data_IF_501241621347
#
_entry.id   IF_501241621347
#
_cell.length_a   1.000
_cell.length_b   1.000
_cell.length_c   1.000
_cell.angle_alpha   90.00
_cell.angle_beta   90.00
_cell.angle_gamma   90.00
#
_symmetry.space_group_name_H-M   'P 1'
#
loop_
_entity.id
_entity.type
_entity.pdbx_description
1 polymer ?
#
# COMPACT_ATOMS: atom_id res chain seq x y z
N UNK A 1 2.72 25.68 6.89
CA UNK A 1 1.50 25.58 7.59
C UNK A 1 1.05 26.57 8.95
N UNK A 2 1.92 27.13 10.03
CA UNK A 2 1.09 28.23 10.57
C UNK A 2 0.79 29.58 9.79
N UNK A 3 1.81 29.95 8.98
CA UNK A 3 1.43 31.10 8.46
C UNK A 3 -0.12 30.63 7.40
N UNK A 4 0.19 29.95 6.59
CA UNK A 4 -1.17 29.41 5.94
C UNK A 4 -2.31 29.36 6.83
N UNK A 5 -2.47 28.61 8.00
CA UNK A 5 -3.73 28.67 9.15
C UNK A 5 -4.04 29.90 9.45
N UNK A 6 -3.30 30.67 9.68
CA UNK A 6 -3.61 32.16 10.06
C UNK A 6 -4.07 32.47 9.17
N UNK A 7 -3.71 32.85 7.68
CA UNK A 7 -4.25 33.48 6.54
C UNK A 7 -5.97 32.74 6.44
N UNK A 8 -6.02 31.45 6.31
CA UNK A 8 -7.02 31.19 6.16
C UNK A 8 -8.01 31.60 7.21
N UNK A 9 -7.73 31.52 8.76
CA UNK A 9 -8.69 31.68 9.78
C UNK A 9 -9.10 33.20 9.65
N UNK A 10 -8.19 34.35 8.90
CA UNK A 10 -8.11 35.40 8.40
C UNK A 10 -9.20 35.41 7.70
N UNK A 11 -9.29 34.78 6.52
CA UNK A 11 -10.44 34.83 5.32
C UNK A 11 -11.68 34.38 6.09
N UNK A 12 -11.75 33.34 6.36
CA UNK A 12 -13.31 32.94 7.38
C UNK A 12 -13.06 34.11 8.45
N UNK A 13 -12.49 34.77 8.73
CA UNK A 13 -13.30 35.83 9.56
C UNK A 13 -13.38 37.30 9.05
N UNK A 14 -12.90 37.30 7.82
CA UNK A 14 -13.42 38.54 7.00
C UNK A 14 -14.35 38.42 6.04
N UNK A 15 -14.79 36.83 5.96
CA UNK A 15 -16.03 36.24 5.48
C UNK A 15 -17.09 36.15 6.16
N UNK A 16 -16.90 36.38 7.43
CA UNK A 16 -18.26 36.09 8.27
C UNK A 16 -18.54 37.91 8.67
N UNK A 17 -17.53 38.47 8.59
CA UNK A 17 -18.15 39.70 8.88
C UNK A 17 -18.78 40.68 7.77
N UNK A 18 -18.36 40.02 6.52
CA UNK A 18 -18.73 40.54 5.32
C UNK A 18 -20.75 39.84 5.36
N UNK A 19 -20.20 38.30 5.40
CA UNK A 19 -22.00 38.20 5.86
C UNK A 19 -22.84 38.46 6.65
N UNK A 20 -22.40 38.98 7.74
CA UNK A 20 -23.22 39.65 9.09
C UNK A 20 -23.49 41.35 8.52
N UNK A 21 -22.92 41.84 7.74
CA UNK A 21 -22.75 43.53 6.91
C UNK A 21 -24.02 43.09 6.13
N UNK A 22 -24.35 42.02 5.56
CA UNK A 22 -25.49 41.52 4.30
C UNK A 22 -26.40 41.05 4.91
N UNK A 23 -26.78 40.81 5.92
CA UNK A 23 -28.11 39.98 6.40
C UNK A 23 -28.45 41.20 7.51
N UNK A 24 -27.94 42.08 7.79
CA UNK A 24 -28.14 43.13 9.19
C UNK A 24 -29.12 44.44 8.55
N UNK A 25 -29.00 44.75 7.13
CA UNK A 25 -29.87 45.42 6.66
C UNK A 25 -29.65 47.11 7.44
N UNK A 26 -28.49 47.35 7.13
CA UNK A 26 -28.18 48.63 7.23
C UNK A 26 -27.44 49.65 6.37
N UNK A 27 -28.84 50.33 6.01
CA UNK A 27 -28.18 51.46 4.80
C UNK A 27 -27.22 52.26 5.43
N UNK A 28 -26.13 52.94 4.53
CA UNK A 28 -25.00 53.86 5.15
C UNK A 28 -25.63 55.23 4.84
N UNK A 29 -26.22 56.18 5.63
CA UNK A 29 -26.69 57.48 5.13
C UNK A 29 -26.15 57.84 6.44
N UNK A 30 -25.55 58.57 6.70
CA UNK A 30 -24.68 59.52 7.57
C UNK A 30 -23.91 59.36 8.36
N UNK A 31 -22.63 59.19 8.47
CA UNK A 31 -21.66 60.15 8.71
C UNK A 31 -20.57 60.74 7.69
N UNK A 32 -21.10 62.41 8.10
CA UNK A 32 -19.62 63.43 7.75
C UNK A 32 -18.79 63.72 7.17
N UNK A 33 -18.74 64.66 5.63
CA UNK A 33 -17.59 64.93 5.16
C UNK A 33 -16.25 64.46 5.41
N UNK A 34 -15.36 63.91 4.52
CA UNK A 34 -14.24 63.91 3.77
C UNK A 34 -13.83 63.92 2.21
N UNK A 35 -14.06 65.12 1.54
CA UNK A 35 -12.91 65.63 0.47
C UNK A 35 -12.57 64.16 -0.63
N UNK A 36 -13.06 65.14 -2.42
CA UNK A 36 -13.69 64.16 -3.20
C UNK A 36 -11.60 63.60 -3.59
N UNK A 37 -11.82 62.07 -4.42
CA UNK A 37 -10.81 61.67 -4.98
C UNK A 37 -9.69 62.46 -6.02
N UNK A 38 -8.14 62.47 -6.18
CA UNK A 38 -7.26 62.03 -7.43
C UNK A 38 -6.92 60.48 -6.53
N UNK A 39 -6.10 59.80 -7.92
CA UNK A 39 -5.78 58.70 -8.38
C UNK A 39 -4.09 58.31 -8.05
N UNK A 40 -4.24 57.23 -7.69
CA UNK A 40 -2.84 56.30 -7.57
C UNK A 40 -2.04 56.33 -6.44
N UNK A 41 -2.60 55.76 -5.55
CA UNK A 41 -1.15 55.29 -4.59
C UNK A 41 -1.51 53.94 -3.98
N UNK A 42 -0.03 52.70 -5.00
CA UNK A 42 0.03 51.59 -4.11
C UNK A 42 -0.29 51.36 -2.12
N UNK A 43 -0.67 50.44 -1.92
CA UNK A 43 -0.83 49.92 -1.01
C UNK A 43 0.43 49.68 -0.78
N UNK A 44 1.23 49.65 0.79
CA UNK A 44 2.41 49.49 0.98
C UNK A 44 1.88 48.31 1.70
N UNK A 45 2.81 47.19 2.03
CA UNK A 45 2.62 46.40 3.19
C UNK A 45 3.00 46.20 4.65
N UNK A 46 3.26 47.67 4.97
CA UNK A 46 3.68 48.24 6.00
C UNK A 46 2.32 48.27 7.29
N UNK A 47 0.90 48.44 6.55
CA UNK A 47 0.07 48.30 7.53
C UNK A 47 -0.79 47.20 7.85
N UNK A 48 -0.37 46.08 7.10
CA UNK A 48 -0.98 44.78 6.97
C UNK A 48 -0.74 43.84 8.59
N UNK A 49 0.66 44.43 8.77
CA UNK A 49 1.72 43.45 10.08
C UNK A 49 0.94 44.01 11.12
N UNK A 50 0.81 45.66 11.28
CA UNK A 50 0.14 46.40 12.63
C UNK A 50 -1.32 45.61 13.15
N UNK A 51 -2.28 45.52 11.95
CA UNK A 51 -3.66 45.00 12.21
C UNK A 51 -3.40 43.54 12.21
N UNK A 52 -2.23 42.57 12.12
CA UNK A 52 -2.18 41.31 12.65
C UNK A 52 -2.06 41.49 13.69
N UNK A 53 -0.68 42.30 14.60
CA UNK A 53 -0.45 42.28 15.62
C UNK A 53 -1.66 42.28 16.67
N UNK A 54 -2.90 43.21 16.91
CA UNK A 54 -3.65 43.47 17.54
C UNK A 54 -4.27 42.16 17.88
N UNK A 55 -4.76 41.06 16.76
CA UNK A 55 -5.41 39.92 17.05
C UNK A 55 -4.80 38.43 17.88
N UNK A 56 -3.61 39.09 18.60
CA UNK A 56 -3.09 38.44 19.56
C UNK A 56 -4.25 38.07 20.72
N UNK A 57 -4.46 36.73 21.32
CA UNK A 57 -5.68 36.32 22.12
C UNK A 57 -4.84 36.43 23.72
N UNK A 58 -5.50 37.42 24.11
CA UNK A 58 -5.27 37.86 25.49
C UNK A 58 -5.91 36.17 26.33
N UNK A 59 -5.71 35.60 27.22
CA UNK A 59 -6.08 34.91 28.22
C UNK A 59 -5.46 35.74 29.35
N UNK A 60 -6.88 36.05 30.34
CA UNK A 60 -6.55 36.20 31.74
C UNK A 60 -8.37 36.85 32.26
N UNK A 61 -8.43 35.60 33.13
CA UNK A 61 -9.14 35.27 34.38
C UNK A 61 -10.42 36.35 34.78
N UNK A 62 -11.36 35.71 34.71
CA UNK A 62 -12.31 36.21 35.98
C UNK A 62 -12.84 37.55 36.87
N UNK A 63 -13.37 38.49 36.26
CA UNK A 63 -14.64 38.82 37.30
C UNK A 63 -16.13 39.13 37.16
N UNK A 64 -17.00 39.50 37.99
CA UNK A 64 -17.95 39.29 38.15
C UNK A 64 -19.17 40.63 37.62
N UNK A 65 -20.26 40.91 37.12
CA UNK A 65 -20.93 42.31 36.81
C UNK A 65 -21.79 42.33 36.21
N UNK A 66 -22.80 42.36 35.98
CA UNK A 66 -24.12 42.97 35.44
C UNK A 66 -24.33 42.67 33.89
N UNK A 67 -25.37 42.56 33.19
CA UNK A 67 -26.26 42.41 32.16
C UNK A 67 -26.47 43.25 31.40
N UNK A 68 -26.25 42.91 29.99
CA UNK A 68 -27.04 43.80 28.60
C UNK A 68 -27.00 42.54 27.44
N UNK A 69 -28.36 42.01 27.46
CA UNK A 69 -28.26 41.04 26.46
C UNK A 69 -28.63 41.95 25.13
N UNK A 70 -27.68 41.34 24.62
CA UNK A 70 -27.52 41.42 23.00
C UNK A 70 -27.43 40.27 22.13
N UNK A 71 -28.60 39.39 21.76
CA UNK A 71 -28.15 38.29 21.77
C UNK A 71 -26.97 38.01 20.58
N UNK A 72 -25.99 37.63 20.30
CA UNK A 72 -25.13 37.20 19.86
C UNK A 72 -25.35 35.82 18.51
N UNK A 73 -25.49 36.21 17.49
CA UNK A 73 -25.76 34.52 16.76
C UNK A 73 -24.99 33.38 16.69
N UNK A 74 -25.72 32.56 16.63
CA UNK A 74 -24.74 31.50 16.97
C UNK A 74 -23.77 31.41 15.71
N UNK A 75 -22.64 30.56 16.03
CA UNK A 75 -21.79 30.19 15.07
C UNK A 75 -22.02 29.25 13.87
N UNK A 76 -22.66 28.52 14.36
CA UNK A 76 -23.64 27.60 13.51
C UNK A 76 -24.62 27.86 12.26
N UNK A 77 -25.15 29.24 12.42
CA UNK A 77 -25.89 30.02 11.41
C UNK A 77 -25.29 30.89 10.27
N UNK A 78 -24.12 30.56 10.08
CA UNK A 78 -23.18 31.58 9.41
C UNK A 78 -22.52 31.25 8.15
N UNK A 79 -22.14 29.44 8.19
CA UNK A 79 -21.50 28.54 7.08
C UNK A 79 -22.11 27.52 6.44
N UNK A 80 -22.98 27.89 6.48
CA UNK A 80 -24.15 27.07 5.95
C UNK A 80 -25.18 27.80 4.52
N UNK A 81 -24.58 28.77 3.58
CA UNK A 81 -25.20 29.26 2.81
C UNK A 81 -25.16 28.66 0.88
N UNK A 82 -26.66 28.29 0.91
CA UNK A 82 -26.07 27.54 -0.46
C UNK A 82 -25.80 28.56 -1.58
N UNK A 83 -25.43 27.54 -2.77
CA UNK A 83 -25.01 28.16 -3.68
C UNK A 83 -25.81 29.01 -4.44
N UNK A 84 -27.35 28.68 -4.07
CA UNK A 84 -28.10 29.72 -4.97
C UNK A 84 -28.70 30.76 -4.01
N UNK A 85 -28.01 31.07 -2.64
CA UNK A 85 -28.17 32.18 -2.40
C UNK A 85 -27.93 33.54 -2.36
N UNK A 86 -28.68 34.37 -2.60
CA UNK A 86 -28.74 35.67 -2.99
C UNK A 86 -27.36 36.32 -2.50
N UNK A 87 -26.64 36.26 -1.72
CA UNK A 87 -25.47 36.41 -1.10
C UNK A 87 -24.00 36.55 -2.50
N UNK A 88 -24.63 36.02 -2.82
CA UNK A 88 -23.22 35.42 -3.72
C UNK A 88 -23.32 36.18 -4.72
N UNK A 89 -23.00 37.62 -4.88
CA UNK A 89 -22.47 38.60 -6.06
C UNK A 89 -22.29 38.46 -7.30
N UNK A 90 -21.06 37.38 -7.25
CA UNK A 90 -20.22 36.90 -7.99
C UNK A 90 -19.29 35.48 -7.85
N UNK A 91 -18.27 34.85 -9.41
CA UNK A 91 -17.95 33.82 -9.21
C UNK A 91 -16.66 33.70 -8.05
N UNK A 92 -16.43 34.85 -7.36
CA UNK A 92 -15.25 34.79 -6.62
C UNK A 92 -15.54 34.56 -5.60
N UNK A 93 -17.27 35.16 -4.57
CA UNK A 93 -17.36 34.79 -3.71
C UNK A 93 -18.00 33.16 -3.08
N UNK A 94 -18.30 32.60 -4.46
CA UNK A 94 -18.91 31.04 -4.73
C UNK A 94 -17.30 30.55 -4.13
N UNK A 95 -16.09 30.99 -5.13
CA UNK A 95 -14.94 30.43 -5.12
C UNK A 95 -14.06 30.37 -3.95
N UNK A 96 -14.38 31.85 -2.60
CA UNK A 96 -14.14 32.01 -1.49
C UNK A 96 -14.52 31.22 -0.56
N UNK A 97 -15.79 31.58 -0.65
CA UNK A 97 -16.91 30.48 0.28
C UNK A 97 -17.07 28.69 0.23
N UNK A 98 -17.16 28.33 -0.75
CA UNK A 98 -16.75 27.17 -0.63
C UNK A 98 -15.42 26.81 -0.72
N UNK A 99 -14.04 27.38 -0.56
CA UNK A 99 -12.57 27.01 -0.65
C UNK A 99 -11.96 27.55 0.87
N UNK A 100 -12.94 28.28 1.16
CA UNK A 100 -12.68 28.17 2.84
C UNK A 100 -13.33 27.35 3.60
N UNK A 101 -14.40 26.92 3.83
CA UNK A 101 -15.16 25.85 3.81
C UNK A 101 -14.60 24.04 3.69
N UNK A 102 -13.96 24.28 2.44
CA UNK A 102 -13.27 22.94 2.26
C UNK A 102 -11.81 23.08 2.55
N UNK A 103 -11.05 24.47 2.83
CA UNK A 103 -9.82 23.81 3.30
C UNK A 103 -9.48 24.04 4.72
N UNK A 104 -10.16 24.22 5.60
CA UNK A 104 -10.65 24.42 6.47
C UNK A 104 -11.48 23.31 7.37
N UNK A 105 -12.26 22.58 6.98
CA UNK A 105 -13.04 21.66 6.68
C UNK A 105 -11.97 20.29 6.70
N UNK A 106 -11.40 20.27 5.93
CA UNK A 106 -10.35 18.94 5.51
C UNK A 106 -9.32 19.12 6.63
N UNK A 107 -8.61 20.15 7.07
CA UNK A 107 -7.74 20.54 7.94
C UNK A 107 -7.80 20.01 9.64
N UNK A 108 -9.10 20.81 9.70
CA UNK A 108 -9.86 20.04 11.04
C UNK A 108 -10.15 18.95 11.44
N UNK A 109 -10.39 18.05 9.97
CA UNK A 109 -11.26 16.33 9.89
C UNK A 109 -9.75 15.54 10.26
N UNK A 110 -8.71 16.21 9.03
CA UNK A 110 -7.17 15.43 9.45
C UNK A 110 -6.85 15.78 10.84
N UNK A 111 -6.53 16.91 11.08
CA UNK A 111 -5.99 17.01 12.55
C UNK A 111 -6.84 16.40 13.90
N UNK A 112 -8.46 15.98 13.67
CA UNK A 112 -9.03 15.39 14.65
C UNK A 112 -8.19 13.68 14.50
N UNK A 113 -8.07 13.35 13.49
CA UNK A 113 -7.70 12.10 13.21
C UNK A 113 -6.05 11.32 13.96
N UNK A 114 -5.56 12.44 14.22
CA UNK A 114 -3.87 12.49 14.55
C UNK A 114 -4.14 11.66 16.10
N UNK A 115 -3.22 10.51 16.03
CA UNK A 115 -3.26 9.79 17.44
C UNK A 115 -2.64 10.79 18.67
N UNK A 116 -3.55 10.09 19.57
CA UNK A 116 -3.27 11.23 21.12
C UNK A 116 -1.79 11.28 21.59
N UNK A 117 -0.86 10.53 21.03
CA UNK A 117 0.62 11.07 21.26
C UNK A 117 1.09 11.47 20.39
N UNK A 118 0.78 11.88 18.98
CA UNK A 118 1.23 12.78 18.23
C UNK A 118 0.27 14.49 18.50
N UNK A 119 -1.02 13.98 18.84
CA UNK A 119 -1.97 15.21 19.10
C UNK A 119 -1.07 16.44 20.10
N UNK A 120 -0.43 16.19 20.76
CA UNK A 120 0.61 16.62 22.17
C UNK A 120 1.03 17.59 21.17
N UNK A 121 1.99 17.71 20.43
CA UNK A 121 3.05 18.10 19.71
C UNK A 121 2.39 19.66 18.55
N UNK A 122 1.14 18.82 18.26
CA UNK A 122 -0.04 19.73 17.77
C UNK A 122 -0.37 20.81 18.10
N UNK A 123 -1.14 20.75 19.12
CA UNK A 123 -1.59 21.74 20.67
C UNK A 123 -0.41 22.84 20.56
N UNK A 124 0.80 22.29 21.46
CA UNK A 124 1.82 23.18 21.36
C UNK A 124 2.07 24.77 20.54
N UNK A 125 1.26 23.95 19.21
CA UNK A 125 1.30 25.01 18.34
C UNK A 125 0.52 25.94 18.06
N UNK A 126 -0.95 25.36 18.67
CA UNK A 126 -2.23 26.27 18.90
C UNK A 126 -3.07 25.56 17.84
N UNK A 127 -2.89 24.24 17.17
CA UNK A 127 -3.43 23.73 16.14
C UNK A 127 -4.35 22.74 16.96
N UNK A 128 -5.69 22.64 16.89
CA UNK A 128 -6.94 21.79 17.38
C UNK A 128 -7.47 21.12 16.09
N UNK A 129 -7.87 19.73 15.91
CA UNK A 129 -8.78 18.91 15.10
C UNK A 129 -10.00 18.83 15.78
N UNK A 130 -11.13 19.54 14.77
CA UNK A 130 -12.80 19.39 15.07
C UNK A 130 -13.46 18.73 14.20
N UNK A 131 -13.82 17.15 14.27
CA UNK A 131 -13.88 16.26 13.37
C UNK A 131 -15.74 16.60 13.11
N UNK A 132 -16.12 16.73 14.06
CA UNK A 132 -17.75 17.41 13.31
C UNK A 132 -17.80 18.86 12.92
N UNK A 133 -17.46 20.11 13.16
CA UNK A 133 -17.20 20.97 12.55
C UNK A 133 -16.53 21.08 11.04
N UNK A 134 -15.42 20.05 10.87
CA UNK A 134 -14.44 19.82 9.98
C UNK A 134 -15.68 19.16 8.89
N UNK A 135 -16.02 18.12 8.92
CA UNK A 135 -17.19 17.36 8.53
C UNK A 135 -18.45 17.84 7.88
N UNK A 136 -18.80 18.65 8.88
CA UNK A 136 -20.31 20.09 8.27
C UNK A 136 -19.57 20.97 7.16
N UNK A 137 -18.34 21.47 7.58
CA UNK A 137 -17.55 22.32 6.44
C UNK A 137 -17.62 21.69 4.83
N UNK A 138 -17.29 21.14 5.13
CA UNK A 138 -17.12 19.41 4.14
C UNK A 138 -18.32 19.52 3.11
N UNK A 139 -19.54 18.86 4.09
CA UNK A 139 -20.62 18.88 3.13
C UNK A 139 -20.80 20.07 2.49
N UNK A 140 -21.25 21.48 3.78
CA UNK A 140 -21.32 22.62 2.97
C UNK A 140 -20.81 22.85 1.19
N UNK A 141 -19.18 22.78 1.67
CA UNK A 141 -18.18 22.83 0.18
C UNK A 141 -18.61 22.10 -0.66
N UNK A 142 -18.94 20.89 -0.64
CA UNK A 142 -19.69 19.58 -1.57
C UNK A 142 -20.93 20.25 -2.33
N UNK A 143 -21.75 21.26 -1.76
CA UNK A 143 -22.95 21.66 -2.41
C UNK A 143 -22.73 22.54 -3.74
N UNK A 144 -21.51 22.74 -3.94
CA UNK A 144 -21.30 23.69 -4.71
C UNK A 144 -20.50 22.93 -6.25
N UNK A 145 -21.24 23.81 -7.26
CA UNK A 145 -20.76 23.32 -8.08
C UNK A 145 -19.61 23.83 -9.35
N UNK A 146 -18.31 23.32 -8.12
CA UNK A 146 -17.01 23.59 -8.81
C UNK A 146 -16.48 22.81 -8.47
N UNK A 147 -14.84 22.96 -8.66
CA UNK A 147 -13.99 21.97 -8.43
C UNK A 147 -13.75 21.62 -6.99
N UNK A 148 -13.74 22.37 -6.08
CA UNK A 148 -13.59 22.73 -4.86
C UNK A 148 -15.00 21.33 -3.85
N UNK A 149 -15.92 21.98 -4.48
CA UNK A 149 -17.17 21.11 -4.13
C UNK A 149 -16.85 19.32 -4.52
N UNK A 150 -16.19 18.98 -5.43
CA UNK A 150 -15.67 18.09 -6.23
C UNK A 150 -14.87 17.26 -5.08
N UNK A 151 -13.85 18.05 -4.58
CA UNK A 151 -13.29 18.14 -4.37
C UNK A 151 -13.29 17.55 -2.66
N UNK A 152 -14.19 18.37 -2.16
CA UNK A 152 -14.81 18.62 -0.34
C UNK A 152 -15.23 16.68 -0.75
N UNK A 153 -16.52 16.69 -1.68
CA UNK A 153 -17.23 15.39 -2.09
C UNK A 153 -16.02 14.01 -1.49
N UNK A 154 -15.15 14.38 -2.69
CA UNK A 154 -13.90 13.08 -2.04
C UNK A 154 -13.58 12.85 -1.16
N UNK A 155 -13.00 14.07 -0.17
CA UNK A 155 -12.77 14.20 1.41
C UNK A 155 -13.57 13.20 2.03
N UNK A 156 -15.29 13.44 1.96
CA UNK A 156 -16.43 13.18 2.34
C UNK A 156 -16.34 11.50 2.27
N UNK A 157 -16.41 11.27 1.15
CA UNK A 157 -16.08 9.50 0.76
C UNK A 157 -15.04 8.75 1.29
N UNK A 158 -13.62 9.54 0.91
CA UNK A 158 -12.54 9.07 1.42
C UNK A 158 -13.14 8.76 3.23
N UNK A 159 -13.22 9.63 4.13
CA UNK A 159 -13.57 9.83 5.53
C UNK A 159 -14.37 8.57 5.61
N UNK A 160 -15.79 8.27 5.38
CA UNK A 160 -16.98 7.99 5.59
C UNK A 160 -16.47 5.99 5.66
N UNK A 161 -16.41 6.11 3.73
CA UNK A 161 -16.01 4.67 3.31
C UNK A 161 -14.18 4.09 3.29
N UNK A 162 -13.71 4.96 3.55
CA UNK A 162 -12.45 4.80 4.49
C UNK A 162 -12.15 4.36 5.69
N UNK A 163 -12.26 5.09 6.16
CA UNK A 163 -12.64 5.21 7.64
C UNK A 163 -13.48 4.71 8.71
N UNK A 164 -14.65 5.29 8.37
CA UNK A 164 -16.07 5.17 9.19
C UNK A 164 -16.41 3.73 9.04
N UNK A 165 -16.60 3.25 7.70
CA UNK A 165 -17.46 2.24 7.26
C UNK A 165 -16.54 0.71 8.08
N UNK A 166 -15.49 1.05 8.52
CA UNK A 166 -14.86 -0.32 8.79
C UNK A 166 -14.53 -0.46 10.03
N UNK A 167 -15.26 0.63 11.07
CA UNK A 167 -15.70 0.59 12.30
C UNK A 167 -16.55 -0.55 12.40
N UNK A 168 -16.74 -1.69 13.69
CA UNK A 168 -18.19 -2.50 13.97
C UNK A 168 -18.55 -1.58 15.21
N UNK A 169 -17.77 -0.46 15.54
CA UNK A 169 -18.71 0.19 16.79
C UNK A 169 -18.93 1.19 16.33
N UNK A 170 -20.27 2.34 16.34
CA UNK A 170 -20.70 2.80 15.65
C UNK A 170 -21.94 4.12 16.32
N UNK A 171 -22.08 5.30 16.21
CA UNK A 171 -22.84 5.71 16.90
C UNK A 171 -24.38 5.38 15.95
N UNK A 172 -25.72 5.28 16.84
CA UNK A 172 -26.64 5.42 16.29
C UNK A 172 -27.22 6.43 15.41
N UNK A 173 -28.06 6.57 14.12
CA UNK A 173 -28.46 7.80 13.48
C UNK A 173 -29.18 8.23 14.25
N UNK A 174 -29.30 9.54 14.60
CA UNK A 174 -30.32 10.35 15.36
C UNK A 174 -31.32 10.59 14.19
N UNK A 175 -32.94 10.18 14.63
CA UNK A 175 -34.16 9.99 13.45
C UNK A 175 -33.99 11.67 13.51
N UNK A 176 -34.18 12.12 12.24
CA UNK A 176 -34.80 13.54 11.68
C UNK A 176 -33.24 14.84 11.77
N UNK A 177 -32.23 14.41 12.93
CA UNK A 177 -31.03 15.20 12.53
C UNK A 177 -30.44 15.30 11.12
N UNK A 178 -30.79 16.03 10.02
CA UNK A 178 -29.64 15.57 9.12
C UNK A 178 -28.11 16.57 8.78
N UNK A 179 -27.97 17.06 9.86
CA UNK A 179 -26.50 17.53 10.13
C UNK A 179 -25.72 16.56 11.27
N UNK A 180 -26.36 15.00 11.61
CA UNK A 180 -25.48 14.55 12.18
C UNK A 180 -24.47 13.57 11.22
N UNK A 181 -23.27 14.02 11.96
CA UNK A 181 -21.84 13.80 11.18
C UNK A 181 -20.71 12.88 12.34
N UNK A 182 -21.51 11.80 13.29
CA UNK A 182 -21.04 11.21 14.18
C UNK A 182 -21.29 9.29 13.95
N UNK A 183 -22.10 9.30 13.22
CA UNK A 183 -23.05 7.99 11.85
C UNK A 183 -22.12 7.53 10.66
N UNK A 184 -22.92 6.62 10.78
CA UNK A 184 -22.08 6.26 8.93
C UNK A 184 -23.50 6.89 7.83
N UNK A 185 -23.68 8.11 7.09
CA UNK A 185 -24.81 8.71 6.55
C UNK A 185 -24.71 7.90 4.98
N UNK A 186 -25.47 6.82 5.26
CA UNK A 186 -25.03 5.37 4.25
C UNK A 186 -26.11 6.38 2.62
N UNK A 187 -27.23 6.89 2.90
CA UNK A 187 -28.27 7.42 2.06
C UNK A 187 -27.16 8.91 1.46
N UNK A 188 -27.01 9.88 2.15
CA UNK A 188 -26.72 11.16 1.82
C UNK A 188 -25.08 10.69 1.06
N UNK A 189 -24.81 9.69 1.12
CA UNK A 189 -23.11 9.33 0.80
C UNK A 189 -23.81 8.91 -1.22
N UNK A 190 -24.77 7.34 -0.77
CA UNK A 190 -25.02 7.16 -2.11
C UNK A 190 -25.61 8.40 -3.03
N UNK A 191 -26.45 9.55 -2.57
CA UNK A 191 -26.91 10.68 -3.37
C UNK A 191 -26.30 11.63 -3.47
N UNK A 192 -25.06 12.16 -3.15
CA UNK A 192 -24.28 12.77 -3.24
C UNK A 192 -22.76 12.53 -4.25
N UNK A 193 -22.46 10.52 -4.10
CA UNK A 193 -22.05 9.98 -5.27
C UNK A 193 -22.62 10.08 -6.64
N UNK A 194 -23.62 9.55 -6.27
CA UNK A 194 -24.95 9.32 -7.40
C UNK A 194 -24.87 11.53 -8.39
N UNK A 195 -24.70 12.34 -7.56
CA UNK A 195 -24.46 13.48 -8.19
C UNK A 195 -23.12 13.65 -8.29
N UNK A 196 -21.94 13.48 -8.16
CA UNK A 196 -20.27 13.86 -8.77
C UNK A 196 -20.87 12.70 -9.90
N UNK A 197 -21.16 11.29 -9.78
CA UNK A 197 -21.07 10.53 -11.61
C UNK A 197 -22.16 11.26 -12.16
N UNK A 198 -23.28 11.76 -11.87
CA UNK A 198 -23.74 12.29 -13.24
C UNK A 198 -22.87 13.95 -13.95
N UNK A 199 -22.58 14.36 -12.59
CA UNK A 199 -21.83 15.98 -13.00
C UNK A 199 -20.15 15.47 -13.95
N UNK A 200 -19.93 14.46 -14.07
CA UNK A 200 -18.13 13.75 -14.13
C UNK A 200 -18.65 12.31 -14.74
N UNK A 201 -19.19 12.14 -16.14
CA UNK A 201 -19.42 10.97 -16.17
C UNK A 201 -18.54 10.09 -16.51
N UNK A 202 -17.17 10.98 -17.20
CA UNK A 202 -16.30 9.78 -17.66
C UNK A 202 -15.17 9.57 -16.41
N UNK A 203 -15.52 10.27 -15.75
CA UNK A 203 -14.11 9.87 -13.85
C UNK A 203 -14.05 8.96 -13.70
N UNK A 204 -13.05 8.46 -13.97
CA UNK A 204 -12.81 6.79 -13.56
C UNK A 204 -12.99 6.78 -11.48
N UNK A 205 -12.09 8.41 -11.28
CA UNK A 205 -12.20 7.87 -9.84
C UNK A 205 -13.85 8.01 -9.22
N UNK A 206 -14.84 8.59 -9.77
CA UNK A 206 -15.84 8.69 -9.36
C UNK A 206 -16.33 6.89 -9.57
N UNK A 207 -16.47 6.02 -10.95
CA UNK A 207 -16.73 4.81 -10.87
C UNK A 207 -15.61 4.24 -9.62
N UNK A 208 -15.07 4.59 -9.84
CA UNK A 208 -13.91 3.41 -8.38
C UNK A 208 -14.83 3.63 -6.93
N UNK A 209 -15.18 5.13 -6.53
CA UNK A 209 -15.89 4.98 -5.40
C UNK A 209 -17.01 4.29 -5.52
N UNK A 210 -18.05 4.40 -6.44
CA UNK A 210 -18.97 4.09 -7.15
C UNK A 210 -18.94 2.40 -6.66
N UNK A 211 -18.00 1.71 -7.00
CA UNK A 211 -17.54 0.37 -6.93
C UNK A 211 -17.46 0.08 -5.79
N UNK A 212 -16.47 0.62 -5.04
CA UNK A 212 -15.97 0.48 -3.17
C UNK A 212 -17.68 0.63 -2.57
N UNK A 213 -18.85 1.45 -2.97
CA UNK A 213 -19.96 1.86 -1.97
C UNK A 213 -20.44 0.57 -2.32
N UNK A 214 -20.77 0.04 -3.45
CA UNK A 214 -21.02 -1.43 -4.06
C UNK A 214 -20.84 -2.21 -3.15
N UNK A 215 -19.59 -2.82 -3.10
CA UNK A 215 -18.59 -3.23 -2.83
C UNK A 215 -18.72 -3.53 -1.17
N UNK A 216 -18.32 -2.71 -0.72
CA UNK A 216 -19.38 -2.21 1.06
C UNK A 216 -20.54 -2.80 1.24
N UNK A 217 -21.68 -2.12 0.49
CA UNK A 217 -22.67 -2.59 0.15
C UNK A 217 -23.19 -4.44 0.26
N UNK A 218 -22.31 -4.86 0.13
CA UNK A 218 -22.17 -6.38 -0.21
C UNK A 218 -22.97 -6.80 -1.63
N UNK A 219 -22.63 -5.82 -2.76
CA UNK A 219 -23.17 -5.86 -3.68
C UNK A 219 -21.98 -6.26 -4.68
N UNK A 220 -21.16 -7.03 -4.18
CA UNK A 220 -19.77 -7.39 -4.80
C UNK A 220 -19.90 -7.96 -6.67
N UNK A 221 -20.66 -8.30 -6.98
CA UNK A 221 -20.53 -8.78 -8.56
C UNK A 221 -20.70 -7.44 -9.07
N UNK A 222 -21.42 -6.27 -8.83
CA UNK A 222 -22.14 -5.15 -9.17
C UNK A 222 -20.70 -4.17 -9.31
N UNK A 223 -19.93 -4.31 -8.27
CA UNK A 223 -18.83 -3.59 -7.86
C UNK A 223 -17.74 -4.19 -8.92
N UNK A 224 -17.42 -6.06 -9.04
CA UNK A 224 -16.87 -6.06 -10.01
C UNK A 224 -16.58 -5.69 -11.55
N UNK A 225 -18.70 -5.93 -11.83
CA UNK A 225 -19.15 -5.33 -12.88
C UNK A 225 -18.53 -4.04 -13.87
N UNK A 226 -18.65 -2.82 -12.53
CA UNK A 226 -18.05 -1.34 -12.45
C UNK A 226 -16.29 -1.29 -13.01
N UNK A 227 -15.74 -2.45 -12.30
CA UNK A 227 -14.18 -2.01 -12.73
C UNK A 227 -13.81 -3.38 -13.88
N UNK A 228 -14.47 -3.80 -14.19
CA UNK A 228 -14.24 -5.10 -15.29
C UNK A 228 -14.71 -3.80 -17.31
N UNK A 229 -15.38 -2.62 -17.11
CA UNK A 229 -15.67 -1.70 -17.95
C UNK A 229 -14.34 -1.50 -18.87
N UNK A 230 -14.42 -0.98 -19.76
CA UNK A 230 -13.20 -1.10 -21.15
C UNK A 230 -12.76 0.53 -20.94
N UNK A 231 -13.03 1.28 -20.61
CA UNK A 231 -12.81 2.65 -20.54
C UNK A 231 -11.70 2.89 -19.27
N UNK A 232 -10.53 3.98 -19.84
CA UNK A 232 -9.27 3.66 -18.71
C UNK A 232 -9.12 5.60 -18.16
N UNK A 233 -8.52 5.22 -17.09
CA UNK A 233 -8.16 6.82 -16.93
C UNK A 233 -6.36 7.31 -17.37
N UNK A 234 -6.43 8.25 -17.88
CA UNK A 234 -5.06 8.57 -18.23
C UNK A 234 -3.84 8.49 -16.86
N UNK A 235 -4.57 8.88 -15.74
CA UNK A 235 -3.80 8.86 -14.54
C UNK A 235 -3.38 7.23 -14.02
N UNK A 236 -2.67 6.76 -14.02
CA UNK A 236 -1.60 5.75 -13.80
C UNK A 236 -2.11 5.02 -12.53
N UNK A 237 -2.33 5.88 -11.61
CA UNK A 237 -2.54 5.49 -9.84
C UNK A 237 -4.05 5.50 -9.84
N UNK A 238 -4.53 5.72 -10.47
CA UNK A 238 -6.67 5.47 -10.46
C UNK A 238 -6.12 3.99 -11.01
N UNK A 239 -5.88 3.61 -12.10
CA UNK A 239 -5.51 2.39 -12.79
C UNK A 239 -4.96 1.59 -11.77
N UNK A 240 -4.20 1.81 -10.98
CA UNK A 240 -3.51 1.05 -9.72
C UNK A 240 -4.58 0.57 -8.77
N UNK A 241 -5.21 1.70 -8.26
CA UNK A 241 -6.41 1.58 -7.48
C UNK A 241 -7.30 0.75 -7.93
N UNK A 242 -7.71 0.93 -9.57
CA UNK A 242 -8.77 0.18 -9.70
C UNK A 242 -8.14 -1.75 -10.25
N UNK A 243 -7.14 -1.66 -10.37
CA UNK A 243 -6.49 -3.06 -10.18
C UNK A 243 -6.52 -3.99 -8.79
N UNK A 244 -6.41 -3.14 -8.04
CA UNK A 244 -6.27 -3.57 -6.50
C UNK A 244 -7.49 -3.63 -6.11
N UNK A 245 -9.09 -2.61 -6.16
CA UNK A 245 -10.27 -3.14 -5.78
C UNK A 245 -10.90 -4.18 -6.64
N UNK A 246 -10.49 -4.24 -8.08
CA UNK A 246 -10.99 -5.48 -8.65
C UNK A 246 -10.39 -6.59 -8.13
N UNK A 247 -9.31 -6.85 -7.93
CA UNK A 247 -8.71 -8.24 -7.02
C UNK A 247 -9.49 -8.13 -6.00
N UNK A 248 -9.16 -7.44 -4.77
CA UNK A 248 -10.36 -7.31 -3.91
C UNK A 248 -12.00 -8.16 -4.09
N UNK A 249 -12.84 -7.43 -4.33
CA UNK A 249 -13.77 -7.58 -4.92
C UNK A 249 -14.00 -9.42 -5.66
N UNK A 250 -12.94 -9.40 -6.59
CA UNK A 250 -13.15 -10.80 -7.11
C UNK A 250 -12.43 -12.00 -5.89
N UNK A 251 -11.73 -11.75 -4.66
CA UNK A 251 -10.87 -12.79 -3.57
C UNK A 251 -12.44 -12.33 -3.04
N UNK A 252 -13.16 -11.56 -2.20
CA UNK A 252 -14.43 -11.61 -1.72
C UNK A 252 -15.11 -12.60 -2.40
N UNK A 253 -15.70 -12.43 -3.53
CA UNK A 253 -16.52 -12.97 -4.28
C UNK A 253 -15.83 -14.82 -4.39
N UNK A 254 -14.87 -15.08 -3.85
CA UNK A 254 -14.52 -16.64 -3.84
C UNK A 254 -14.15 -16.44 -5.48
N UNK A 255 -14.35 -15.58 -6.27
CA UNK A 255 -14.30 -15.48 -8.06
C UNK A 255 -13.58 -15.70 -8.69
N UNK A 256 -12.09 -16.11 -7.76
CA UNK A 256 -10.82 -16.21 -8.13
C UNK A 256 -10.72 -18.16 -7.78
N UNK A 257 -9.91 -18.70 -8.26
CA UNK A 257 -9.56 -20.33 -8.02
C UNK A 257 -8.50 -19.97 -7.01
N UNK A 258 -8.15 -20.45 -6.21
CA UNK A 258 -7.21 -20.41 -5.29
C UNK A 258 -6.13 -21.44 -6.04
N UNK A 259 -6.46 -21.98 -7.07
CA UNK A 259 -5.02 -22.82 -7.63
C UNK A 259 -4.41 -21.71 -8.56
N UNK A 260 -5.23 -20.55 -9.36
CA UNK A 260 -4.96 -19.65 -10.19
C UNK A 260 -4.49 -18.55 -9.44
N UNK A 261 -4.40 -18.24 -8.46
CA UNK A 261 -3.50 -17.24 -7.35
C UNK A 261 -2.32 -17.95 -7.53
N UNK A 262 -1.47 -19.12 -7.45
CA UNK A 262 -0.65 -19.76 -6.91
C UNK A 262 0.20 -20.09 -7.87
N UNK A 263 1.29 -19.47 -8.38
CA UNK A 263 2.50 -19.95 -9.44
C UNK A 263 2.92 -21.55 -9.60
N UNK A 264 4.33 -21.63 -8.99
CA UNK A 264 4.91 -23.13 -8.15
C UNK A 264 3.80 -23.40 -6.61
N UNK A 265 3.47 -24.90 -6.95
CA UNK A 265 3.09 -25.43 -5.64
C UNK A 265 3.47 -25.17 -4.44
N UNK A 266 3.11 -24.20 -3.43
CA UNK A 266 3.86 -23.98 -2.13
C UNK A 266 3.61 -25.51 -1.45
N UNK A 267 3.52 -26.34 -1.53
CA UNK A 267 3.43 -27.86 -1.53
C UNK A 267 4.71 -28.52 -0.81
N UNK A 268 5.45 -27.70 -2.95
CA UNK A 268 6.02 -28.65 -3.46
C UNK A 268 7.78 -27.47 -2.68
N UNK A 269 7.53 -26.62 -2.52
CA UNK A 269 8.56 -25.46 -1.73
C UNK A 269 8.45 -25.91 -0.61
N UNK A 270 7.56 -26.36 0.51
CA UNK A 270 7.67 -26.66 1.54
C UNK A 270 8.25 -27.82 2.03
N UNK A 271 8.22 -28.88 1.06
CA UNK A 271 8.92 -30.03 0.83
C UNK A 271 10.44 -30.39 0.69
N UNK A 272 10.78 -29.00 -0.39
CA UNK A 272 12.16 -28.23 -0.87
C UNK A 272 12.30 -27.65 0.64
N UNK A 273 11.95 -27.01 1.29
CA UNK A 273 13.15 -26.26 2.66
C UNK A 273 13.14 -26.99 3.44
N UNK A 274 12.29 -28.22 3.67
CA UNK A 274 12.36 -28.79 5.10
C UNK A 274 12.68 -30.65 4.58
N UNK A 275 13.26 -30.29 3.55
CA UNK A 275 14.47 -31.60 3.14
C UNK A 275 13.32 -32.83 2.95
N UNK A 276 12.05 -32.74 2.36
CA UNK A 276 11.42 -33.45 2.47
C UNK A 276 11.50 -34.39 1.26
N UNK A 277 12.40 -34.37 0.55
CA UNK A 277 12.66 -35.29 -0.43
C UNK A 277 13.68 -36.41 -0.26
N UNK A 278 14.85 -36.62 0.54
CA UNK A 278 15.22 -37.34 1.43
C UNK A 278 14.44 -38.31 2.63
N UNK A 279 13.33 -38.66 2.44
CA UNK A 279 12.29 -39.00 2.98
C UNK A 279 11.30 -40.05 2.07
N UNK A 280 11.44 -39.62 0.72
CA UNK A 280 10.70 -39.94 -0.07
C UNK A 280 11.19 -41.16 -0.91
N UNK A 281 9.71 -41.83 -1.36
CA UNK A 281 9.97 -43.60 -2.12
C UNK A 281 10.31 -43.01 -3.51
N UNK A 282 10.94 -43.18 -4.97
CA UNK A 282 11.08 -43.08 -6.13
C UNK A 282 9.65 -42.39 -6.54
N UNK A 283 8.84 -43.63 -6.15
CA UNK A 283 7.15 -43.27 -6.82
C UNK A 283 6.56 -41.71 -6.31
N UNK A 284 7.07 -41.49 -4.82
CA UNK A 284 6.86 -40.07 -4.66
C UNK A 284 7.43 -38.55 -4.79
N UNK A 285 9.42 -39.21 -5.34
CA UNK A 285 9.71 -38.15 -6.01
C UNK A 285 9.11 -37.85 -7.62
N UNK A 286 8.44 -38.82 -8.33
CA UNK A 286 7.70 -39.14 -9.62
C UNK A 286 6.56 -38.21 -9.15
N UNK A 287 5.73 -38.59 -8.16
CA UNK A 287 4.78 -37.53 -8.27
C UNK A 287 4.63 -35.89 -7.92
N UNK A 288 5.97 -35.71 -7.09
CA UNK A 288 5.91 -34.02 -7.04
C UNK A 288 7.10 -33.65 -8.37
N UNK A 289 7.76 -34.18 -8.99
CA UNK A 289 8.04 -34.19 -10.49
C UNK A 289 6.50 -33.98 -11.37
N UNK A 290 5.82 -34.90 -11.54
CA UNK A 290 4.51 -34.51 -11.96
C UNK A 290 3.66 -33.30 -11.49
N UNK A 291 3.58 -32.84 -10.03
CA UNK A 291 3.42 -31.77 -9.58
C UNK A 291 3.41 -30.11 -10.14
N UNK A 292 5.41 -30.26 -10.22
CA UNK A 292 5.65 -29.32 -11.05
C UNK A 292 5.52 -29.28 -12.06
N UNK A 293 5.31 -30.21 -12.68
CA UNK A 293 5.15 -29.65 -14.57
C UNK A 293 3.58 -29.71 -14.41
N UNK A 294 2.68 -29.49 -13.82
CA UNK A 294 1.49 -28.56 -14.05
C UNK A 294 1.44 -27.23 -14.05
N UNK A 295 2.68 -26.49 -13.78
CA UNK A 295 2.70 -25.39 -13.53
C UNK A 295 3.26 -25.20 -15.49
N UNK A 296 3.63 -25.64 -15.89
CA UNK A 296 4.03 -25.66 -17.67
C UNK A 296 2.80 -25.71 -18.46
N UNK A 297 1.94 -26.58 -17.60
CA UNK A 297 0.85 -27.78 -18.20
C UNK A 297 0.04 -26.66 -19.38
N UNK A 298 -1.13 -27.34 -20.63
CA UNK A 298 -1.99 -26.38 -20.80
C UNK A 298 -3.04 -26.41 -19.82
N UNK A 299 -3.52 -27.00 -18.54
CA UNK A 299 -4.60 -26.67 -17.56
C UNK A 299 -4.30 -25.22 -16.85
N UNK A 300 -2.62 -24.53 -16.87
CA UNK A 300 -2.63 -23.61 -16.22
C UNK A 300 -1.88 -22.02 -16.93
N UNK A 301 -3.65 -22.11 -17.22
CA UNK A 301 -3.67 -21.22 -18.39
C UNK A 301 -2.68 -19.61 -18.29
N UNK A 302 -2.21 -19.35 -17.12
CA UNK A 302 -1.69 -18.24 -16.60
C UNK A 302 -0.32 -18.06 -16.80
N UNK A 303 0.23 -18.97 -16.79
CA UNK A 303 1.91 -19.68 -16.92
C UNK A 303 2.54 -18.49 -17.21
N UNK A 304 2.27 -18.01 -18.59
CA UNK A 304 2.77 -17.02 -19.60
C UNK A 304 2.89 -15.80 -19.10
N UNK A 305 2.32 -15.88 -17.66
CA UNK A 305 1.99 -14.21 -17.57
C UNK A 305 3.17 -14.22 -16.19
N UNK A 306 3.52 -15.11 -15.83
CA UNK A 306 4.32 -15.23 -14.51
C UNK A 306 5.70 -14.89 -14.84
N UNK A 307 6.47 -14.36 -14.07
CA UNK A 307 8.14 -13.25 -13.97
C UNK A 307 8.69 -14.39 -14.27
N UNK A 308 9.71 -13.93 -14.85
CA UNK A 308 11.56 -15.58 -15.17
C UNK A 308 11.82 -15.62 -13.13
N UNK A 309 11.39 -14.72 -12.53
CA UNK A 309 11.28 -15.29 -11.14
C UNK A 309 10.59 -16.97 -10.56
N UNK A 310 9.11 -16.43 -10.82
CA UNK A 310 8.11 -17.72 -10.59
C UNK A 310 8.82 -18.81 -11.14
N UNK A 311 8.91 -18.83 -12.80
CA UNK A 311 9.93 -19.37 -13.57
C UNK A 311 11.62 -20.25 -12.86
N UNK A 312 12.33 -19.03 -12.33
CA UNK A 312 13.25 -19.89 -11.69
C UNK A 312 13.11 -20.96 -10.45
N UNK A 313 12.10 -20.37 -9.43
CA UNK A 313 11.49 -21.27 -8.45
C UNK A 313 11.42 -22.88 -9.20
N UNK A 314 10.26 -22.76 -10.01
CA UNK A 314 10.37 -24.06 -10.97
C UNK A 314 11.63 -24.60 -10.82
N UNK A 315 12.56 -24.20 -11.73
CA UNK A 315 13.29 -25.42 -12.31
C UNK A 315 14.06 -25.44 -11.04
N UNK A 316 14.31 -24.54 -9.73
CA UNK A 316 14.94 -24.94 -8.89
C UNK A 316 14.78 -26.11 -7.66
N UNK A 317 12.92 -26.12 -7.71
CA UNK A 317 12.60 -27.05 -7.06
C UNK A 317 13.08 -28.78 -8.09
N UNK A 318 13.01 -28.87 -9.20
CA UNK A 318 12.66 -29.97 -10.11
C UNK A 318 14.40 -30.13 -10.49
N UNK A 319 15.13 -29.40 -10.24
CA UNK A 319 16.35 -29.95 -9.97
C UNK A 319 16.79 -30.41 -8.45
N UNK A 320 16.64 -29.96 -6.88
CA UNK A 320 16.39 -30.30 -5.93
C UNK A 320 15.62 -31.82 -6.24
N UNK A 321 14.80 -31.81 -6.78
CA UNK A 321 13.93 -33.06 -6.91
C UNK A 321 14.61 -34.18 -7.91
N UNK A 322 15.76 -34.37 -9.11
CA UNK A 322 16.30 -34.39 -9.87
C UNK A 322 17.33 -35.18 -9.16
N UNK A 323 17.99 -34.18 -8.23
CA UNK A 323 19.33 -34.77 -7.10
C UNK A 323 18.64 -35.27 -6.54
N UNK A 324 17.36 -35.52 -5.99
CA UNK A 324 17.13 -36.49 -4.85
C UNK A 324 16.76 -37.84 -5.49
N UNK A 325 16.45 -38.00 -6.66
CA UNK A 325 16.63 -38.95 -8.06
C UNK A 325 17.93 -39.74 -8.23
N UNK A 326 19.13 -38.89 -7.96
CA UNK A 326 20.56 -39.50 -8.81
C UNK A 326 20.38 -38.91 -9.80
N UNK A 327 19.87 -38.09 -10.25
CA UNK A 327 20.02 -37.09 -12.05
C UNK A 327 20.44 -36.12 -11.50
N UNK A 328 21.96 -36.30 -11.17
CA UNK A 328 23.13 -35.58 -10.90
C UNK A 328 23.11 -34.03 -12.06
N UNK A 329 23.50 -34.91 -13.08
CA UNK A 329 24.14 -34.51 -14.33
C UNK A 329 22.70 -33.27 -14.72
N UNK A 330 21.35 -34.06 -14.93
CA UNK A 330 19.85 -33.26 -15.28
C UNK A 330 19.89 -32.01 -14.40
N UNK A 331 20.17 -32.41 -12.80
CA UNK A 331 20.20 -31.22 -12.32
C UNK A 331 21.20 -29.69 -12.28
N UNK A 332 22.12 -30.71 -12.27
CA UNK A 332 23.28 -29.36 -12.72
C UNK A 332 22.94 -28.41 -14.03
N UNK A 333 22.59 -29.28 -14.98
CA UNK A 333 22.81 -28.44 -16.06
C UNK A 333 21.11 -27.54 -16.13
N UNK A 334 20.40 -28.20 -15.55
CA UNK A 334 18.58 -27.22 -15.09
C UNK A 334 19.27 -25.80 -14.44
N UNK A 335 20.41 -26.23 -13.18
CA UNK A 335 20.62 -25.14 -12.18
C UNK A 335 21.47 -23.71 -12.88
N UNK A 336 22.60 -24.30 -13.83
CA UNK A 336 23.05 -23.54 -15.17
C UNK A 336 22.22 -22.73 -15.78
N UNK A 337 21.82 -23.25 -15.99
CA UNK A 337 20.28 -22.61 -17.84
C UNK A 337 19.26 -22.00 -17.35
N UNK A 338 18.94 -22.15 -16.26
CA UNK A 338 17.83 -22.14 -15.93
C UNK A 338 17.52 -20.99 -14.60
N UNK A 339 18.52 -21.37 -13.94
CA UNK A 339 18.28 -20.26 -12.16
C UNK A 339 19.66 -19.23 -12.22
N UNK A 340 21.20 -19.83 -12.50
CA UNK A 340 22.41 -19.39 -12.15
C UNK A 340 23.12 -18.41 -13.67
N UNK A 341 22.03 -18.95 -14.70
CA UNK A 341 22.42 -17.53 -15.69
C UNK A 341 21.76 -16.16 -15.13
N UNK A 342 20.81 -16.54 -14.85
CA UNK A 342 19.70 -14.86 -14.73
C UNK A 342 21.27 -14.03 -13.80
N UNK A 343 20.63 -12.56 -13.51
CA UNK A 343 21.55 -11.59 -13.15
C UNK A 343 21.03 -11.61 -11.37
N UNK A 344 21.57 -11.35 -10.81
CA UNK A 344 21.13 -11.46 -9.45
C UNK A 344 20.01 -10.13 -8.89
N UNK A 345 20.17 -9.38 -9.74
CA UNK A 345 19.11 -8.27 -9.96
C UNK A 345 17.61 -8.83 -10.41
N UNK A 346 17.58 -9.65 -11.09
CA UNK A 346 16.34 -10.48 -11.23
C UNK A 346 15.58 -10.79 -9.65
N UNK A 347 15.87 -10.96 -8.49
CA UNK A 347 15.95 -11.91 -7.50
C UNK A 347 15.93 -10.50 -6.10
N UNK A 348 16.43 -9.62 -6.50
CA UNK A 348 16.58 -8.38 -5.27
C UNK A 348 15.56 -7.16 -5.34
N UNK A 349 14.96 -6.80 -4.52
CA UNK A 349 13.70 -6.02 -4.37
C UNK A 349 12.69 -6.27 -3.62
N UNK A 350 11.99 -5.38 -3.42
CA UNK A 350 10.80 -5.38 -2.44
C UNK A 350 9.75 -6.58 -3.28
N UNK A 351 9.14 -7.19 -2.70
CA UNK A 351 8.25 -8.36 -2.98
C UNK A 351 8.93 -9.18 -4.18
N UNK A 352 10.28 -9.57 -4.15
CA UNK A 352 10.98 -10.40 -4.60
C UNK A 352 11.76 -11.44 -3.61
N UNK A 353 11.81 -12.76 -4.54
CA UNK A 353 12.11 -14.06 -3.99
C UNK A 353 13.65 -14.28 -4.11
N UNK A 354 14.53 -13.25 -2.90
CA UNK A 354 15.99 -12.99 -3.02
C UNK A 354 16.70 -14.68 -2.40
N UNK A 355 16.13 -15.42 -2.25
CA UNK A 355 16.51 -16.67 -1.71
C UNK A 355 17.23 -17.43 -3.01
N UNK A 356 16.46 -17.58 -4.22
CA UNK A 356 16.80 -18.58 -5.16
C UNK A 356 18.39 -18.51 -5.45
N UNK A 357 18.81 -17.85 -5.79
CA UNK A 357 20.55 -17.59 -6.00
C UNK A 357 21.27 -17.84 -4.80
N UNK A 358 21.34 -17.93 -4.01
CA UNK A 358 22.06 -18.67 -2.81
C UNK A 358 21.89 -19.80 -2.14
N UNK A 359 20.50 -20.50 -2.51
CA UNK A 359 19.78 -21.59 -2.78
C UNK A 359 20.09 -22.44 -3.54
N UNK A 360 20.10 -22.09 -5.55
CA UNK A 360 20.32 -22.81 -6.56
C UNK A 360 21.74 -22.81 -6.33
N UNK A 361 22.89 -21.80 -5.73
CA UNK A 361 24.14 -22.37 -5.38
C UNK A 361 24.23 -23.45 -4.50
N UNK A 362 24.00 -23.42 -3.14
CA UNK A 362 23.82 -24.68 -2.22
C UNK A 362 23.58 -25.96 -3.04
N UNK A 363 22.74 -26.22 -3.65
CA UNK A 363 22.10 -27.39 -4.86
C UNK A 363 23.11 -27.73 -5.47
N UNK A 364 23.39 -26.36 -6.43
CA UNK A 364 25.04 -27.42 -7.06
C UNK A 364 25.87 -27.91 -6.33
N UNK A 365 26.39 -27.23 -4.91
CA UNK A 365 27.09 -27.88 -4.01
C UNK A 365 26.49 -29.33 -3.88
N UNK A 366 25.17 -29.14 -3.17
CA UNK A 366 24.98 -30.73 -2.87
C UNK A 366 25.19 -31.79 -4.30
N UNK A 367 24.83 -31.18 -5.21
CA UNK A 367 24.90 -32.73 -6.43
C UNK A 367 26.78 -32.76 -6.67
N UNK A 368 27.46 -31.97 -6.58
CA UNK A 368 28.53 -32.61 -6.56
C UNK A 368 29.62 -33.43 -4.99
N UNK A 369 28.59 -32.66 -4.20
CA UNK A 369 28.46 -33.52 -2.84
C UNK A 369 28.39 -35.51 -3.08
N UNK A 370 27.47 -35.50 -3.54
CA UNK A 370 26.78 -36.62 -3.75
C UNK A 370 26.77 -37.54 -4.96
N UNK A 371 27.83 -37.03 -6.12
CA UNK A 371 28.01 -37.49 -6.91
C UNK A 371 29.85 -37.97 -6.70
N UNK A 372 30.58 -37.85 -5.45
CA UNK A 372 31.69 -38.14 -5.12
C UNK A 372 31.82 -39.90 -4.94
N UNK A 373 32.69 -40.41 -5.20
CA UNK A 373 33.33 -41.94 -5.64
C UNK A 373 32.73 -41.98 -3.88
N UNK A 374 33.48 -41.60 -2.96
CA UNK A 374 33.27 -41.91 -1.55
C UNK A 374 31.90 -41.87 -1.01
N UNK A 375 30.99 -41.27 -1.60
CA UNK A 375 29.58 -40.43 -1.05
C UNK A 375 28.82 -41.84 -1.80
N UNK A 376 29.04 -42.06 -3.22
CA UNK A 376 28.12 -43.27 -3.62
C UNK A 376 28.20 -44.55 -3.43
N UNK A 377 29.75 -44.66 -2.85
CA UNK A 377 29.86 -45.67 -2.60
C UNK A 377 29.69 -46.25 -0.89
N UNK A 378 29.27 -45.13 0.01
CA UNK A 378 28.65 -45.32 1.36
C UNK A 378 27.14 -45.62 1.16
N UNK A 379 26.24 -44.57 0.48
CA UNK A 379 25.10 -43.98 0.09
C UNK A 379 23.94 -44.87 -0.88
N UNK A 380 24.77 -45.58 -2.01
CA UNK A 380 23.65 -46.04 -3.25
C UNK A 380 24.50 -47.34 -3.40
N UNK A 381 25.59 -47.98 -2.74
CA UNK A 381 26.14 -48.97 -2.54
C UNK A 381 25.10 -50.35 -3.38
N UNK A 382 24.11 -50.28 -2.59
CA UNK A 382 23.73 -51.84 -3.99
C UNK A 382 23.06 -51.54 -5.22
N UNK A 383 23.19 -50.15 -5.57
CA UNK A 383 22.56 -49.84 -6.93
C UNK A 383 24.16 -49.24 -7.97
N UNK A 384 25.14 -49.69 -7.48
CA UNK A 384 26.37 -48.90 -8.06
C UNK A 384 27.66 -50.42 -8.31
N UNK A 385 27.44 -51.80 -8.23
CA UNK A 385 28.11 -52.53 -8.36
C UNK A 385 29.43 -52.22 -10.01
N UNK A 386 28.88 -51.63 -10.78
CA UNK A 386 29.74 -51.32 -11.81
C UNK A 386 30.00 -50.16 -12.16
N UNK A 387 30.30 -49.09 -11.62
CA UNK A 387 30.68 -47.56 -11.47
C UNK A 387 32.16 -47.26 -10.77
N UNK A 388 32.54 -47.78 -9.71
CA UNK A 388 33.38 -47.56 -8.65
C UNK A 388 34.88 -47.40 -9.77
N UNK A 389 35.26 -46.32 -9.67
CA UNK A 389 36.58 -46.39 -10.31
C UNK A 389 37.63 -45.83 -9.24
N UNK A 390 38.17 -47.48 -8.68
CA UNK A 390 39.00 -47.91 -7.95
C UNK A 390 40.34 -47.53 -8.75
N UNK A 391 41.13 -46.15 -7.86
CA UNK A 391 42.43 -45.97 -8.20
C UNK A 391 42.99 -44.37 -8.05
N UNK A 392 44.10 -43.84 -8.66
CA UNK A 392 44.45 -42.33 -8.67
C UNK A 392 43.56 -41.56 -9.34
N UNK A 393 42.68 -42.17 -10.81
CA UNK A 393 41.61 -41.15 -11.42
C UNK A 393 40.63 -40.83 -10.19
N UNK A 394 40.15 -41.78 -9.78
CA UNK A 394 38.62 -42.28 -8.61
C UNK A 394 39.10 -40.71 -7.23
N UNK A 395 40.44 -40.99 -7.29
CA UNK A 395 40.74 -40.16 -5.48
C UNK A 395 40.90 -38.64 -6.21
N UNK A 396 41.26 -38.26 -7.67
CA UNK A 396 41.77 -37.29 -8.15
C UNK A 396 40.58 -36.68 -8.50
N UNK A 397 38.86 -37.14 -9.44
CA UNK A 397 37.93 -37.04 -9.10
C UNK A 397 37.44 -36.25 -8.44
N UNK A 398 37.59 -37.27 -6.57
CA UNK A 398 36.66 -36.88 -5.98
C UNK A 398 37.61 -35.36 -5.09
N UNK A 399 38.66 -35.61 -5.26
CA UNK A 399 39.05 -34.14 -4.77
C UNK A 399 38.90 -33.32 -5.66
N UNK A 400 38.19 -33.07 -6.90
CA UNK A 400 37.72 -31.86 -8.06
C UNK A 400 36.29 -31.78 -7.50
N UNK A 401 35.93 -32.74 -7.80
CA UNK A 401 34.26 -32.43 -6.65
C UNK A 401 34.19 -31.62 -5.75
N UNK A 402 34.99 -32.27 -4.47
CA UNK A 402 35.04 -31.31 -2.98
C UNK A 402 35.13 -29.99 -3.63
N UNK A 403 36.54 -29.69 -4.42
CA UNK A 403 36.80 -28.32 -4.40
C UNK A 403 35.43 -27.34 -5.25
N UNK A 404 35.21 -28.09 -6.17
CA UNK A 404 33.87 -27.41 -6.41
C UNK A 404 32.86 -26.92 -6.04
N UNK A 405 32.29 -28.41 -5.21
CA UNK A 405 31.55 -27.80 -4.07
C UNK A 405 31.31 -26.95 -2.62
N UNK A 406 33.12 -27.04 -2.29
CA UNK A 406 33.27 -25.47 -1.61
C UNK A 406 33.09 -24.28 -2.39
N UNK A 407 33.49 -24.46 -3.45
CA UNK A 407 33.52 -22.84 -4.11
C UNK A 407 32.08 -22.52 -4.69
N UNK A 408 31.32 -23.47 -4.46
CA UNK A 408 29.72 -22.86 -4.85
C UNK A 408 29.09 -22.57 -3.18
N UNK A 409 29.62 -23.47 -2.34
CA UNK A 409 29.03 -23.49 -0.72
C UNK A 409 29.68 -21.97 -0.43
N UNK A 410 30.87 -21.35 -0.85
CA UNK A 410 31.51 -20.38 -0.53
C UNK A 410 30.83 -18.87 -0.84
N UNK A 411 30.13 -19.35 -2.49
CA UNK A 411 28.89 -18.21 -2.80
C UNK A 411 27.73 -18.41 -2.12
N UNK A 412 26.95 -19.58 -1.85
CA UNK A 412 26.02 -19.38 -0.92
C UNK A 412 26.19 -18.87 0.50
N UNK A 413 27.40 -18.88 1.22
CA UNK A 413 27.78 -18.48 2.54
C UNK A 413 28.22 -16.80 2.58
N UNK A 414 28.58 -16.12 1.46
CA UNK A 414 29.13 -15.03 1.71
C UNK A 414 28.39 -14.23 1.06
N UNK A 415 26.45 -14.83 0.94
CA UNK A 415 25.26 -13.78 0.37
C UNK A 415 25.15 -13.14 1.43
N UNK A 416 24.18 -11.96 0.72
CA UNK A 416 23.40 -10.88 1.41
C UNK A 416 22.44 -11.72 2.12
N UNK A 417 21.90 -10.83 3.30
CA UNK A 417 20.78 -11.70 3.75
C UNK A 417 19.77 -12.11 2.91
N UNK A 418 18.66 -13.10 2.86
CA UNK A 418 17.81 -13.41 2.23
C UNK A 418 16.71 -14.20 2.65
N UNK A 419 15.13 -13.80 2.48
CA UNK A 419 14.46 -14.68 3.32
C UNK A 419 14.94 -16.32 3.94
N UNK A 420 14.22 -16.52 4.73
CA UNK A 420 14.97 -18.28 5.02
C UNK A 420 16.11 -18.35 4.94
N UNK A 421 17.21 -17.37 5.28
CA UNK A 421 18.41 -17.15 5.55
C UNK A 421 18.74 -18.00 6.84
N UNK A 422 17.93 -17.99 7.62
CA UNK A 422 18.39 -18.99 8.87
C UNK A 422 18.00 -20.35 8.89
N UNK A 423 17.40 -20.96 7.68
CA UNK A 423 17.19 -22.28 7.47
C UNK A 423 18.30 -22.86 5.82
N UNK A 424 18.26 -21.88 5.49
CA UNK A 424 19.26 -22.56 4.31
C UNK A 424 20.81 -21.95 4.82
N UNK A 425 20.99 -20.79 5.86
CA UNK A 425 22.54 -21.01 6.54
C UNK A 425 22.88 -21.89 7.33
N UNK A 426 22.06 -22.36 7.65
CA UNK A 426 22.37 -23.84 8.99
C UNK A 426 22.83 -24.79 8.12
N UNK A 427 22.14 -25.24 7.54
CA UNK A 427 22.73 -26.53 5.99
C UNK A 427 24.05 -25.96 5.71
N UNK A 428 24.02 -24.49 4.94
CA UNK A 428 25.56 -24.20 4.32
C UNK A 428 26.53 -24.36 5.12
N UNK A 429 26.41 -23.80 6.75
CA UNK A 429 27.45 -24.16 7.52
C UNK A 429 28.05 -25.68 7.84
N UNK A 430 26.84 -26.56 8.14
CA UNK A 430 27.10 -27.64 8.21
C UNK A 430 28.03 -28.57 6.97
N UNK A 431 27.11 -27.96 5.74
CA UNK A 431 27.51 -28.85 4.43
C UNK A 431 29.52 -28.16 4.24
N UNK A 432 29.72 -27.17 4.95
CA UNK A 432 31.09 -26.40 4.80
C UNK A 432 32.20 -27.25 6.23
N UNK A 433 31.51 -27.08 7.24
CA UNK A 433 32.41 -28.27 7.71
C UNK A 433 32.24 -29.66 7.65
N UNK A 434 31.31 -30.36 6.83
CA UNK A 434 31.65 -31.53 6.17
C UNK A 434 32.65 -31.88 5.35
N UNK A 435 32.45 -30.24 4.37
CA UNK A 435 33.92 -30.41 3.39
C UNK A 435 35.25 -30.25 4.08
N UNK A 436 35.60 -29.35 4.77
CA UNK A 436 36.85 -29.35 6.04
C UNK A 436 37.16 -30.49 6.66
N UNK A 437 36.37 -31.38 7.24
CA UNK A 437 36.38 -32.75 7.98
C UNK A 437 36.78 -33.72 6.51
N UNK A 438 36.36 -33.58 5.34
CA UNK A 438 37.10 -33.90 4.33
C UNK A 438 38.23 -34.19 3.84
N UNK A 439 38.62 -32.67 3.97
CA UNK A 439 40.41 -31.84 3.61
C UNK A 439 41.09 -32.17 5.00
N UNK A 440 40.33 -32.39 6.04
CA UNK A 440 41.71 -33.54 7.23
C UNK A 440 41.53 -34.42 6.60
N UNK A 441 41.19 -34.98 6.53
CA UNK A 441 41.26 -36.65 6.32
C UNK A 441 41.80 -37.22 5.25
N UNK A 442 41.87 -36.36 4.14
CA UNK A 442 42.54 -36.44 2.80
C UNK A 442 44.05 -35.65 2.79
N UNK A 443 44.09 -35.01 3.23
CA UNK A 443 45.57 -34.24 3.02
C UNK A 443 46.32 -34.78 3.16
N UNK A 444 47.41 -34.98 2.08
CA UNK A 444 48.68 -35.54 2.49
C UNK A 444 49.50 -35.27 3.30
N UNK A 445 49.92 -35.72 4.24
CA UNK A 445 50.78 -35.23 5.36
C UNK A 445 52.15 -34.59 4.19
N UNK A 446 52.45 -33.42 4.99
CA UNK A 446 53.98 -32.61 4.63
C UNK A 446 54.71 -33.06 4.91
N UNK A 447 55.47 -33.69 3.34
CA UNK A 447 57.20 -34.47 4.31
C UNK A 447 57.92 -32.99 4.28
#
# INVERSE_FOLDING_TARGET
MRKAYITLDGILKMEQAYMQSISGGVSPADQGEASKPSPTATVEAKGLSQRLSDLSVSQDSTKSGESTELSTPNPSDMLSHDPDSDIFKNQIDVFVHSGSNFCFGILLLVISMVPPAFSKLLSIIGFYGDKERGLRMLWQASKFNNLIGALAAFAILGYYNGFVRYCDIMPDPVPGDQGDVQGYPQKRLEALLAQMRQRFPKSQLWLLEESRMEGANKNLERSLELLCGEERSPLKQVEALRVFERSLNAMYLHNVPLVEAVGVDPIEEMIFFWNGHSRMTQAQLDESMQKLAWSESDENKKWSREGPEEKAILQLLRAAVMRAMRKHDEARQLLKESVLNHDKSLFTGHLKDNWIHPVAHFEMAANLWMERPGYIAVHDAPATEGKITNGEEGTQLERKQVQECKEYLEKAARWESYELDARIGLKVTAAMEAVRKWESTHSTPAN
#
